data_IF_547843975018
#
_entry.id   IF_547843975018
#
_cell.length_a   1.000
_cell.length_b   1.000
_cell.length_c   1.000
_cell.angle_alpha   90.00
_cell.angle_beta   90.00
_cell.angle_gamma   90.00
#
_symmetry.space_group_name_H-M   'P 1'
#
loop_
_entity.id
_entity.type
_entity.pdbx_description
1 polymer ?
#
# COMPACT_ATOMS: atom_id res chain seq x y z
N UNK A 1 4.92 9.91 32.12
CA UNK A 1 5.14 11.59 31.75
C UNK A 1 3.59 12.39 31.76
N UNK A 2 3.54 13.25 32.05
CA UNK A 2 2.59 14.06 32.25
C UNK A 2 2.10 15.24 31.19
N UNK A 3 3.45 15.59 31.00
CA UNK A 3 3.97 16.93 29.82
C UNK A 3 4.70 16.22 28.71
N UNK A 4 4.40 16.26 27.27
CA UNK A 4 5.43 16.19 26.42
C UNK A 4 6.87 16.56 26.56
N UNK A 5 8.15 15.95 27.08
CA UNK A 5 9.58 16.23 27.16
C UNK A 5 10.29 16.50 25.57
N UNK A 6 10.99 17.02 25.50
CA UNK A 6 11.82 17.27 24.41
C UNK A 6 12.70 16.61 24.37
N UNK A 7 13.26 15.82 23.27
CA UNK A 7 14.51 15.00 23.11
C UNK A 7 15.73 15.10 23.88
N UNK A 8 16.12 16.00 24.32
CA UNK A 8 17.49 16.39 25.29
C UNK A 8 17.25 16.22 26.41
N UNK A 9 16.29 16.52 26.84
CA UNK A 9 15.20 16.52 28.17
C UNK A 9 14.98 15.01 28.43
N UNK A 10 14.80 13.99 27.78
CA UNK A 10 14.48 13.02 28.29
C UNK A 10 15.82 12.39 27.93
N UNK A 11 16.60 12.74 27.31
CA UNK A 11 18.50 11.78 26.98
C UNK A 11 19.01 12.14 27.83
N UNK A 12 19.16 13.50 28.62
CA UNK A 12 19.55 14.06 29.75
C UNK A 12 18.76 12.95 31.20
N UNK A 13 17.93 13.01 31.18
CA UNK A 13 17.07 11.73 32.36
C UNK A 13 17.37 10.56 31.98
N UNK A 14 18.10 9.91 31.21
CA UNK A 14 18.18 8.79 30.69
C UNK A 14 17.21 7.95 30.21
N UNK A 15 16.26 8.69 30.40
CA UNK A 15 15.13 8.05 29.73
C UNK A 15 14.74 7.16 28.08
N UNK A 16 15.41 7.48 27.65
CA UNK A 16 15.69 7.25 26.25
C UNK A 16 16.93 6.54 25.75
N UNK A 17 16.73 5.39 24.80
CA UNK A 17 17.34 4.31 24.36
C UNK A 17 17.93 4.38 22.81
N UNK A 18 18.85 3.79 22.93
CA UNK A 18 19.15 3.77 20.89
C UNK A 18 18.53 1.55 20.87
N UNK A 19 17.29 2.00 20.22
CA UNK A 19 16.71 0.50 19.98
C UNK A 19 17.14 -0.28 19.26
N UNK A 20 17.23 -1.65 19.57
CA UNK A 20 17.55 -2.46 18.85
C UNK A 20 16.80 -3.80 19.14
N UNK A 21 16.32 -4.40 18.55
CA UNK A 21 15.22 -5.35 18.40
C UNK A 21 15.64 -6.66 19.50
N UNK A 22 16.57 -7.17 19.83
CA UNK A 22 17.12 -7.69 21.10
C UNK A 22 16.81 -7.23 22.05
N UNK A 23 16.24 -6.04 22.31
CA UNK A 23 15.70 -5.53 23.77
C UNK A 23 14.79 -5.76 24.08
N UNK A 24 13.40 -5.67 22.86
CA UNK A 24 12.31 -5.83 23.43
C UNK A 24 11.43 -5.74 21.72
N UNK A 25 10.11 -5.28 22.37
CA UNK A 25 9.01 -5.07 21.17
C UNK A 25 9.05 -2.98 20.77
N UNK A 26 8.80 -2.66 19.97
CA UNK A 26 8.64 -1.61 19.75
C UNK A 26 7.67 -1.04 18.84
N UNK A 27 6.52 0.23 19.19
CA UNK A 27 5.92 0.58 18.51
C UNK A 27 6.31 2.18 17.93
N UNK A 28 5.96 2.25 16.45
CA UNK A 28 5.83 3.30 16.19
C UNK A 28 4.76 4.28 16.03
N UNK A 29 4.61 5.49 16.52
CA UNK A 29 3.40 6.47 16.48
C UNK A 29 3.44 7.22 15.61
N UNK A 30 2.90 7.32 14.82
CA UNK A 30 2.45 8.22 13.46
C UNK A 30 1.14 8.91 13.95
N UNK A 31 1.05 10.46 13.97
CA UNK A 31 0.50 11.17 14.45
C UNK A 31 0.35 12.47 13.99
N UNK A 32 -0.62 13.60 14.24
CA UNK A 32 -0.87 14.81 13.48
C UNK A 32 -0.26 16.03 14.68
N UNK A 33 0.47 16.63 14.63
CA UNK A 33 0.63 17.88 15.23
C UNK A 33 -0.93 18.84 15.63
N UNK A 34 -0.74 18.63 16.67
CA UNK A 34 -1.89 19.63 17.04
C UNK A 34 -1.45 21.33 17.49
N UNK A 35 -0.43 22.11 16.96
CA UNK A 35 0.00 23.20 16.87
C UNK A 35 1.26 23.34 15.50
N UNK A 36 1.48 24.36 15.81
CA UNK A 36 2.77 25.05 14.93
C UNK A 36 4.26 24.72 15.85
N UNK A 37 4.30 25.14 16.71
CA UNK A 37 5.63 25.02 17.73
C UNK A 37 5.44 23.86 18.64
N UNK A 38 4.01 23.22 18.65
CA UNK A 38 4.24 21.95 19.57
C UNK A 38 3.87 20.19 19.10
N UNK A 39 3.73 19.75 19.42
CA UNK A 39 3.11 17.98 18.97
C UNK A 39 1.47 18.11 19.09
N UNK A 40 1.64 18.26 20.91
CA UNK A 40 0.46 17.93 21.81
C UNK A 40 0.81 19.69 22.64
N UNK A 41 0.07 20.16 22.46
CA UNK A 41 0.59 21.52 23.85
C UNK A 41 -0.12 21.01 25.24
N UNK A 42 -1.76 20.41 25.34
CA UNK A 42 -1.80 20.02 26.31
C UNK A 42 -2.12 18.80 26.71
N UNK A 43 -1.29 17.89 26.10
CA UNK A 43 -0.95 16.47 25.90
C UNK A 43 -2.07 15.56 26.06
N UNK A 44 -2.95 15.86 25.29
CA UNK A 44 -5.00 15.23 25.13
C UNK A 44 -4.25 13.81 24.14
N UNK A 45 -3.43 14.23 23.28
CA UNK A 45 -3.52 12.85 22.51
C UNK A 45 -2.49 12.16 22.78
N UNK A 46 -1.57 12.23 23.51
CA UNK A 46 -0.58 11.51 24.18
C UNK A 46 -1.17 10.97 25.63
N UNK A 47 -2.24 11.69 26.22
CA UNK A 47 -2.79 11.08 27.43
C UNK A 47 -3.74 10.00 26.86
N UNK A 48 -4.47 9.86 25.33
CA UNK A 48 -4.93 9.18 24.81
C UNK A 48 -3.91 7.72 24.74
N UNK A 49 -3.17 7.95 23.88
CA UNK A 49 -2.13 6.92 23.68
C UNK A 49 -1.71 6.04 25.05
N UNK A 50 -1.80 6.95 26.52
CA UNK A 50 -1.06 6.54 27.40
C UNK A 50 -2.42 5.46 28.36
N UNK A 51 -3.47 6.29 28.14
CA UNK A 51 -4.83 5.48 28.85
C UNK A 51 -4.95 4.27 27.66
N UNK A 52 -4.70 3.71 26.63
CA UNK A 52 -5.03 2.89 25.49
C UNK A 52 -4.24 2.07 26.07
N UNK A 53 -2.78 2.37 26.15
CA UNK A 53 -1.20 1.08 26.74
C UNK A 53 -1.69 0.61 27.45
N UNK A 54 -1.87 1.67 28.68
CA UNK A 54 -2.46 1.13 30.23
C UNK A 54 -3.84 0.23 30.13
N UNK A 55 -4.82 0.58 29.23
CA UNK A 55 -5.96 -0.62 29.05
C UNK A 55 -5.34 -2.00 28.33
N UNK A 56 -5.12 -1.71 27.40
CA UNK A 56 -4.01 -3.26 26.74
C UNK A 56 -3.46 -3.81 27.21
N UNK A 57 -2.28 -3.14 28.15
CA UNK A 57 -1.73 -3.84 29.09
C UNK A 57 -2.19 -4.93 30.17
N UNK A 58 -3.53 -4.33 30.85
CA UNK A 58 -4.27 -4.80 31.81
C UNK A 58 -5.41 -5.67 31.15
N UNK A 59 -5.48 -5.65 29.87
CA UNK A 59 -6.15 -6.59 29.27
C UNK A 59 -7.93 -6.34 29.55
N UNK A 60 -8.08 -4.77 29.69
CA UNK A 60 -9.40 -4.03 30.04
C UNK A 60 -10.08 -3.27 29.22
N UNK A 61 -8.77 -3.59 28.04
CA UNK A 61 -9.32 -3.16 26.48
C UNK A 61 -8.82 -4.11 25.39
N UNK A 62 -8.89 -4.61 24.31
CA UNK A 62 -8.72 -5.31 22.86
C UNK A 62 -8.41 -4.42 21.93
N UNK A 63 -7.20 -4.66 21.07
CA UNK A 63 -7.82 -4.02 19.63
C UNK A 63 -8.99 -5.10 18.99
N UNK A 64 -9.72 -4.32 18.42
CA UNK A 64 -10.67 -5.02 17.55
C UNK A 64 -10.20 -5.28 16.01
N UNK A 65 -11.11 -6.19 15.72
CA UNK A 65 -11.56 -6.52 14.16
C UNK A 65 -12.21 -5.46 13.72
N UNK A 66 -11.92 -4.66 12.87
CA UNK A 66 -13.35 -3.96 12.16
C UNK A 66 -14.20 -5.30 11.39
N UNK A 67 -15.82 -5.46 11.70
CA UNK A 67 -16.95 -6.45 11.49
C UNK A 67 -16.52 -6.30 9.73
N UNK A 68 -16.47 -5.25 8.65
CA UNK A 68 -16.40 -5.59 7.49
C UNK A 68 -14.71 -6.35 6.58
N UNK A 69 -13.88 -6.20 7.75
CA UNK A 69 -12.49 -7.34 7.76
C UNK A 69 -12.67 -8.37 8.21
N UNK A 70 -13.48 -8.66 9.23
CA UNK A 70 -13.88 -10.16 9.56
C UNK A 70 -14.38 -11.10 8.26
N UNK A 71 -15.64 -10.16 7.98
CA UNK A 71 -16.35 -10.87 6.67
C UNK A 71 -15.52 -11.01 5.60
N UNK A 72 -14.50 -9.98 5.33
CA UNK A 72 -13.56 -10.50 3.80
C UNK A 72 -12.82 -11.23 4.33
N UNK A 73 -12.20 -11.23 5.49
CA UNK A 73 -10.67 -11.95 5.66
C UNK A 73 -10.59 -13.13 6.54
N UNK A 74 -11.86 -13.07 7.62
CA UNK A 74 -11.87 -14.11 8.39
C UNK A 74 -11.54 -13.52 9.57
N UNK A 75 -11.46 -14.35 10.61
CA UNK A 75 -10.84 -14.17 12.15
C UNK A 75 -9.39 -14.19 11.60
N UNK A 76 -8.75 -13.05 12.83
CA UNK A 76 -7.20 -12.93 12.66
C UNK A 76 -7.11 -12.53 13.78
N UNK A 77 -5.11 -12.80 13.84
CA UNK A 77 -4.45 -12.76 15.51
C UNK A 77 -4.89 -11.20 15.34
N UNK A 78 -5.39 -10.82 16.64
CA UNK A 78 -5.16 -9.31 17.45
C UNK A 78 -4.06 -9.28 18.36
N UNK A 79 -3.17 -8.77 18.48
CA UNK A 79 -2.40 -8.11 19.89
C UNK A 79 -2.78 -8.62 21.08
N UNK A 80 -2.85 -9.01 21.85
CA UNK A 80 -3.04 -9.16 23.64
C UNK A 80 -2.18 -8.58 24.24
N UNK A 81 -2.69 -8.29 25.84
CA UNK A 81 -2.27 -7.83 26.59
C UNK A 81 -0.96 -8.57 27.22
N UNK A 82 -1.09 -10.33 26.82
CA UNK A 82 0.72 -10.71 27.20
C UNK A 82 1.30 -9.96 25.67
N UNK A 83 1.25 -9.84 24.50
CA UNK A 83 1.62 -8.79 23.80
C UNK A 83 2.75 -7.47 24.14
N UNK A 84 2.14 -6.67 25.21
CA UNK A 84 2.59 -5.61 25.70
C UNK A 84 2.87 -5.72 27.18
N UNK A 85 3.03 -7.13 27.47
CA UNK A 85 3.54 -7.08 29.02
C UNK A 85 4.75 -8.01 28.91
N UNK A 86 4.70 -9.01 27.80
CA UNK A 86 6.26 -10.19 28.16
C UNK A 86 6.95 -9.32 28.03
N UNK A 87 7.49 -8.24 27.67
CA UNK A 87 9.29 -8.00 26.89
C UNK A 87 9.17 -6.63 27.10
N UNK A 88 10.43 -6.09 27.51
CA UNK A 88 10.12 -4.73 27.32
C UNK A 88 10.18 -3.89 25.86
N UNK A 89 8.71 -2.93 26.23
CA UNK A 89 7.99 -2.14 25.30
C UNK A 89 8.49 -0.76 25.22
N UNK A 90 9.18 -0.35 24.24
CA UNK A 90 9.60 0.60 23.74
C UNK A 90 8.18 1.30 22.30
N UNK A 91 8.79 2.79 22.31
CA UNK A 91 7.71 3.81 21.91
C UNK A 91 8.59 4.52 21.48
N UNK A 92 8.28 4.61 19.76
CA UNK A 92 9.32 5.52 18.90
C UNK A 92 7.95 6.61 18.74
N UNK A 93 8.31 8.10 19.08
CA UNK A 93 7.32 9.24 18.74
C UNK A 93 7.94 10.26 18.19
N UNK A 94 7.96 11.16 17.07
CA UNK A 94 8.97 12.12 16.28
C UNK A 94 9.36 12.72 17.37
N UNK A 95 8.53 13.54 18.16
CA UNK A 95 9.56 14.97 19.24
C UNK A 95 9.90 14.15 20.16
N UNK A 96 9.81 13.35 20.77
CA UNK A 96 10.94 12.73 21.77
C UNK A 96 12.08 11.80 21.20
N UNK A 97 12.05 11.04 19.91
CA UNK A 97 12.57 10.67 19.83
C UNK A 97 13.84 11.28 18.49
N UNK A 98 13.15 12.31 18.26
CA UNK A 98 14.22 13.14 17.18
C UNK A 98 14.65 14.26 18.37
N UNK A 99 15.77 14.92 17.93
CA UNK A 99 16.65 16.26 18.67
C UNK A 99 15.38 17.28 18.64
N UNK A 100 15.14 18.12 19.08
CA UNK A 100 14.53 19.23 19.35
C UNK A 100 15.36 21.05 19.32
N UNK A 101 16.50 20.50 19.75
CA UNK A 101 17.55 22.09 19.70
C UNK A 101 18.02 22.90 18.57
N UNK A 102 17.93 23.60 18.73
CA UNK A 102 18.51 24.74 17.73
C UNK A 102 19.67 25.01 17.41
N UNK A 103 20.88 23.95 17.89
CA UNK A 103 21.92 24.24 17.67
C UNK A 103 22.56 23.53 16.35
N UNK A 104 23.45 23.90 15.44
CA UNK A 104 23.89 22.79 14.35
C UNK A 104 24.07 21.52 14.45
N UNK A 105 24.47 20.96 15.63
CA UNK A 105 24.21 18.98 16.07
C UNK A 105 23.13 18.59 16.16
N UNK A 106 21.71 19.71 16.61
CA UNK A 106 20.44 19.09 16.60
C UNK A 106 20.05 19.13 15.49
N UNK A 107 20.08 20.33 15.01
CA UNK A 107 19.46 20.44 13.37
C UNK A 107 20.19 19.19 12.36
N UNK A 108 21.33 19.08 12.50
CA UNK A 108 21.12 18.06 11.73
C UNK A 108 21.30 16.90 11.73
N UNK A 109 21.61 16.41 13.02
CA UNK A 109 20.92 15.07 14.10
C UNK A 109 19.44 14.58 13.68
N UNK A 110 18.25 15.60 14.16
CA UNK A 110 16.86 15.96 13.38
C UNK A 110 16.81 15.66 12.35
N UNK A 111 17.79 16.20 11.18
CA UNK A 111 17.45 15.96 9.69
C UNK A 111 17.91 14.72 9.72
N UNK A 112 18.64 13.93 9.77
CA UNK A 112 19.04 12.65 9.92
C UNK A 112 17.53 11.83 10.35
N UNK A 113 17.26 11.57 11.22
CA UNK A 113 16.23 11.07 11.79
C UNK A 113 14.74 11.46 10.95
N UNK A 114 14.81 12.02 10.40
CA UNK A 114 13.99 12.06 9.53
C UNK A 114 14.24 12.24 8.00
N UNK A 115 15.52 11.93 8.04
CA UNK A 115 16.03 11.30 6.83
C UNK A 115 15.43 9.65 6.58
N UNK A 116 15.69 9.06 7.69
CA UNK A 116 15.63 7.54 7.92
C UNK A 116 14.31 7.33 8.96
N UNK A 117 13.34 8.12 8.41
CA UNK A 117 11.81 7.90 9.43
C UNK A 117 11.56 6.29 8.77
N UNK A 118 11.93 6.01 7.53
CA UNK A 118 11.20 4.66 7.37
C UNK A 118 11.98 3.34 7.84
N UNK A 119 13.52 3.54 7.76
CA UNK A 119 13.82 2.46 8.64
C UNK A 119 13.63 2.51 10.40
N UNK A 120 13.12 3.36 10.99
CA UNK A 120 12.39 3.46 12.32
C UNK A 120 11.50 2.19 12.20
N UNK A 121 10.37 2.69 10.82
CA UNK A 121 8.91 2.50 10.99
C UNK A 121 9.05 0.79 11.12
N UNK A 122 10.80 0.51 9.98
CA UNK A 122 10.61 -1.27 9.50
C UNK A 122 10.73 -2.34 10.87
N UNK A 123 11.54 -1.59 11.54
CA UNK A 123 11.98 -2.13 12.56
C UNK A 123 10.91 -2.02 14.24
N UNK A 124 9.88 -1.61 14.01
CA UNK A 124 9.14 -1.72 15.08
C UNK A 124 7.87 -2.27 14.64
N UNK A 125 7.43 -3.33 15.61
CA UNK A 125 6.33 -4.29 15.70
C UNK A 125 4.89 -3.85 15.26
N UNK A 126 4.86 -2.74 15.91
CA UNK A 126 3.28 -2.37 16.26
C UNK A 126 3.76 -0.69 15.23
N UNK A 127 2.78 -0.51 14.52
CA UNK A 127 2.64 0.67 13.86
C UNK A 127 1.32 1.22 14.24
N UNK A 128 1.28 2.08 15.17
CA UNK A 128 0.35 2.89 15.90
C UNK A 128 -0.09 4.29 14.88
N UNK A 129 -1.61 4.16 14.51
CA UNK A 129 -2.33 5.64 13.94
C UNK A 129 -2.66 5.92 15.45
N UNK A 130 -2.27 7.17 15.90
CA UNK A 130 -2.95 7.82 17.22
C UNK A 130 -3.62 9.08 16.22
N UNK A 131 -4.91 8.82 16.18
CA UNK A 131 -6.16 10.41 15.97
C UNK A 131 -7.62 10.07 16.58
N UNK A 132 -6.92 10.73 18.02
CA UNK A 132 -8.24 11.08 18.90
C UNK A 132 -8.95 12.12 17.80
N UNK A 133 -10.17 12.36 18.18
CA UNK A 133 -11.05 13.28 17.95
C UNK A 133 -10.56 14.48 19.04
N UNK A 134 -9.35 15.57 18.35
CA UNK A 134 -9.28 16.51 19.35
C UNK A 134 -9.01 17.62 18.41
N UNK A 135 -9.03 18.94 19.09
CA UNK A 135 -9.12 20.63 18.07
C UNK A 135 -7.30 20.95 18.05
N UNK A 136 -6.98 20.91 16.77
CA UNK A 136 -5.69 22.18 16.19
C UNK A 136 -6.04 22.99 16.76
N UNK A 137 -5.07 23.36 17.70
CA UNK A 137 -4.86 24.93 18.04
C UNK A 137 -5.18 25.82 17.36
N UNK A 138 -3.85 25.58 15.77
CA UNK A 138 -4.30 26.88 15.28
C UNK A 138 -4.99 26.82 14.08
N UNK A 139 -5.47 25.80 13.85
CA UNK A 139 -6.50 26.25 12.86
C UNK A 139 -7.84 25.95 12.71
N UNK A 140 -8.32 25.57 14.35
CA UNK A 140 -9.89 25.18 14.62
C UNK A 140 -10.52 24.27 14.13
N UNK A 141 -9.65 23.67 13.90
CA UNK A 141 -10.17 22.31 13.05
C UNK A 141 -10.14 20.77 13.99
N UNK A 142 -11.34 19.94 14.21
CA UNK A 142 -11.21 18.56 15.06
C UNK A 142 -10.67 17.47 13.96
N UNK A 143 -9.48 17.40 14.42
CA UNK A 143 -8.46 15.91 13.83
C UNK A 143 -9.23 14.64 14.14
N UNK A 144 -8.63 13.45 13.23
CA UNK A 144 -8.94 12.51 13.63
C UNK A 144 -8.32 11.63 12.26
N UNK A 145 -8.68 10.34 12.08
CA UNK A 145 -8.39 9.51 11.12
C UNK A 145 -8.14 9.61 9.67
N UNK A 146 -9.40 11.05 9.07
CA UNK A 146 -9.76 11.68 7.84
C UNK A 146 -8.19 12.36 7.84
N UNK A 147 -8.14 13.34 8.76
CA UNK A 147 -7.62 14.71 8.53
C UNK A 147 -5.69 13.97 9.10
N UNK A 148 -5.71 13.06 9.52
CA UNK A 148 -4.39 12.17 9.24
C UNK A 148 -3.80 11.95 8.19
N UNK A 149 -5.01 11.39 7.57
CA UNK A 149 -4.79 9.94 5.94
C UNK A 149 -4.73 11.59 5.09
N UNK A 150 -5.14 13.07 5.30
CA UNK A 150 -4.43 13.55 4.44
C UNK A 150 -3.09 14.25 4.50
N UNK A 151 -2.47 14.04 5.13
CA UNK A 151 -0.86 14.56 5.55
C UNK A 151 0.21 13.28 4.51
N UNK A 152 0.97 13.63 3.87
CA UNK A 152 2.07 13.17 2.96
C UNK A 152 2.54 12.44 3.62
N UNK A 153 3.43 13.06 4.66
CA UNK A 153 4.19 12.17 5.79
C UNK A 153 3.60 10.84 6.77
N UNK A 154 2.37 11.42 7.04
CA UNK A 154 1.62 10.33 7.84
C UNK A 154 1.39 8.77 6.77
N UNK A 155 0.88 9.50 5.40
CA UNK A 155 0.98 8.67 4.11
C UNK A 155 2.15 7.89 4.26
N UNK A 156 3.21 8.32 3.85
CA UNK A 156 4.69 7.98 4.03
C UNK A 156 5.19 6.85 4.86
N UNK A 157 4.75 7.00 6.37
CA UNK A 157 5.10 6.19 7.30
C UNK A 157 3.91 4.57 7.06
N UNK A 158 2.98 5.05 6.94
CA UNK A 158 2.18 3.81 6.60
C UNK A 158 2.60 3.21 5.79
N UNK A 159 2.65 3.56 4.46
CA UNK A 159 3.62 3.15 3.29
C UNK A 159 4.81 1.83 3.37
N UNK A 160 5.97 2.77 4.40
CA UNK A 160 6.93 2.32 4.72
C UNK A 160 6.49 0.81 5.63
N UNK A 161 5.56 0.78 6.57
CA UNK A 161 5.15 -0.42 7.48
C UNK A 161 4.74 -1.47 6.54
N UNK A 162 3.83 -1.16 5.18
CA UNK A 162 3.57 -2.24 4.43
C UNK A 162 4.20 -2.88 3.29
N UNK A 163 5.74 -1.81 3.00
CA UNK A 163 6.38 -1.99 2.21
C UNK A 163 7.37 -3.14 2.99
N UNK A 164 7.60 -2.94 4.53
CA UNK A 164 8.60 -3.50 4.97
C UNK A 164 8.75 -5.24 5.05
N UNK A 165 9.67 -5.63 4.42
CA UNK A 165 10.47 -6.88 4.50
C UNK A 165 9.49 -7.77 5.45
N UNK A 166 8.96 -7.37 7.00
CA UNK A 166 8.40 -8.22 7.62
C UNK A 166 7.09 -8.74 7.46
N UNK A 167 6.81 -9.72 8.07
CA UNK A 167 5.35 -10.26 7.88
C UNK A 167 4.63 -10.37 9.05
N UNK A 168 5.62 -10.32 10.51
CA UNK A 168 4.86 -10.34 11.94
C UNK A 168 4.59 -8.94 11.99
N UNK A 169 3.50 -8.27 12.58
CA UNK A 169 3.07 -7.13 13.16
C UNK A 169 1.87 -6.34 13.08
N UNK A 170 1.40 -5.85 13.73
CA UNK A 170 0.29 -5.22 13.63
C UNK A 170 0.02 -3.46 13.10
N UNK A 171 -0.92 -3.15 12.46
CA UNK A 171 -1.53 -1.56 12.22
C UNK A 171 -2.50 -1.59 12.87
N UNK A 172 -1.97 -0.65 14.38
CA UNK A 172 -3.13 -0.08 15.07
C UNK A 172 -3.57 1.12 15.02
N UNK A 173 -5.14 1.45 14.60
CA UNK A 173 -5.92 2.89 14.74
C UNK A 173 -5.82 3.09 16.62
N UNK A 174 -5.66 4.15 17.05
CA UNK A 174 -6.00 4.77 18.63
C UNK A 174 -7.00 5.32 18.13
N UNK A 175 -8.48 5.62 18.24
CA UNK A 175 -9.54 6.59 18.63
C UNK A 175 -9.52 7.42 19.74
N UNK A 176 -9.49 6.04 20.75
CA UNK A 176 -9.64 6.69 22.31
C UNK A 176 -9.04 5.64 23.19
N UNK A 177 -9.33 5.73 24.52
CA UNK A 177 -8.57 4.80 25.29
C UNK A 177 -9.08 3.56 25.47
N UNK A 178 -10.39 3.23 24.66
CA UNK A 178 -10.86 1.93 24.93
C UNK A 178 -11.52 1.65 23.25
N UNK A 179 -10.95 2.53 22.05
CA UNK A 179 -11.45 1.91 21.20
C UNK A 179 -10.39 1.77 20.36
N UNK A 180 -9.61 0.85 20.24
CA UNK A 180 -8.65 0.50 19.32
C UNK A 180 -8.66 -0.46 17.72
N UNK A 181 -8.41 -0.12 16.34
CA UNK A 181 -9.09 -1.40 15.63
C UNK A 181 -7.81 -1.56 14.75
N UNK A 182 -7.81 -2.66 14.48
CA UNK A 182 -6.55 -3.34 13.43
C UNK A 182 -7.12 -2.99 11.74
N UNK A 183 -6.10 -2.14 10.98
CA UNK A 183 -5.95 -1.82 10.15
C UNK A 183 -5.03 -3.03 9.04
N UNK A 184 -5.89 -3.47 8.12
CA UNK A 184 -5.36 -4.51 7.29
C UNK A 184 -4.82 -3.58 5.55
N UNK A 185 -3.83 -4.00 5.31
CA UNK A 185 -2.89 -3.68 4.11
C UNK A 185 -3.47 -3.51 2.49
N UNK A 186 -5.15 -3.45 2.64
CA UNK A 186 -5.33 -3.89 1.95
C UNK A 186 -6.50 -3.21 0.96
N UNK A 187 -5.87 -1.30 1.58
CA UNK A 187 -6.78 -0.30 1.05
C UNK A 187 -5.34 0.16 0.18
N UNK A 188 -4.35 -0.40 -0.43
CA UNK A 188 -3.75 0.56 -1.13
C UNK A 188 -3.57 1.35 -1.54
N UNK A 189 -4.45 1.10 -2.26
CA UNK A 189 -4.92 2.35 -3.64
C UNK A 189 -5.20 3.36 -3.39
N UNK A 190 -5.88 4.28 -1.89
CA UNK A 190 -6.78 5.41 -1.64
C UNK A 190 -5.53 6.25 -1.36
N UNK A 191 -4.49 5.90 -0.49
CA UNK A 191 -3.63 5.99 0.44
C UNK A 191 -2.21 6.59 -0.07
N UNK A 192 -2.38 6.74 -1.28
CA UNK A 192 -0.66 7.34 -2.30
C UNK A 192 -0.37 8.67 -1.63
N UNK A 193 1.22 8.51 -0.72
CA UNK A 193 1.90 9.74 -0.14
C UNK A 193 1.30 11.00 -1.11
N UNK A 194 1.94 11.05 -2.22
CA UNK A 194 2.11 11.85 -3.08
C UNK A 194 0.55 12.92 -3.23
N UNK A 195 -0.51 11.96 -3.05
CA UNK A 195 -1.60 12.46 -3.15
C UNK A 195 -2.57 13.81 -1.87
N UNK A 196 -1.15 13.43 -0.76
CA UNK A 196 -1.32 14.09 0.41
C UNK A 196 -0.89 15.66 0.15
N UNK A 197 -1.35 16.08 1.81
CA UNK A 197 -0.72 17.81 1.79
C UNK A 197 0.74 17.76 2.58
N UNK A 198 1.27 18.48 1.69
CA UNK A 198 2.88 18.91 2.15
C UNK A 198 2.67 19.90 3.29
N UNK A 199 3.27 19.97 4.16
CA UNK A 199 4.00 21.12 4.96
C UNK A 199 4.88 21.67 3.81
N UNK A 200 5.91 21.61 3.47
CA UNK A 200 6.81 21.96 2.68
C UNK A 200 6.87 21.15 0.99
N UNK A 201 6.37 22.14 0.44
CA UNK A 201 6.42 21.68 -1.05
C UNK A 201 7.93 21.24 -1.50
N UNK A 202 9.04 21.76 -0.86
CA UNK A 202 10.52 21.21 -1.23
C UNK A 202 10.56 19.62 -0.80
N UNK A 203 9.88 18.91 -0.39
CA UNK A 203 10.21 17.77 0.16
C UNK A 203 9.56 16.56 -0.73
N UNK A 204 8.52 16.98 -1.57
CA UNK A 204 8.12 16.59 -2.37
C UNK A 204 9.18 15.71 -3.15
N UNK A 205 10.23 16.04 -3.67
CA UNK A 205 11.09 15.50 -4.50
C UNK A 205 11.88 14.13 -3.59
N UNK A 206 12.24 14.54 -2.31
CA UNK A 206 13.15 13.67 -1.57
C UNK A 206 12.32 12.67 -1.12
N UNK A 207 10.23 12.61 -0.66
CA UNK A 207 9.77 11.73 -0.39
C UNK A 207 9.97 10.75 -1.85
N UNK A 208 9.72 11.58 -3.01
CA UNK A 208 9.58 10.44 -4.20
C UNK A 208 10.95 9.84 -4.09
N UNK A 209 11.56 10.26 -4.11
CA UNK A 209 13.28 9.30 -3.90
C UNK A 209 13.38 7.79 -3.08
N UNK A 210 12.66 8.53 -1.66
CA UNK A 210 12.77 7.28 -0.57
C UNK A 210 11.65 6.33 -0.54
N UNK A 211 10.54 6.40 -1.49
CA UNK A 211 9.35 6.10 -1.93
C UNK A 211 9.88 5.20 -3.22
N UNK A 212 10.84 5.06 -4.25
CA UNK A 212 11.19 4.55 -5.24
C UNK A 212 11.95 3.60 -4.61
N UNK A 213 12.71 3.79 -3.63
CA UNK A 213 13.62 3.25 -3.08
C UNK A 213 13.27 1.97 -2.57
N UNK A 214 11.99 2.43 -1.46
CA UNK A 214 11.39 1.50 -0.67
C UNK A 214 10.74 0.49 -1.51
N UNK A 215 10.11 1.19 -2.56
CA UNK A 215 9.53 -0.12 -3.62
C UNK A 215 10.17 -1.22 -4.44
N UNK A 216 11.34 -0.39 -5.00
CA UNK A 216 12.62 -1.35 -5.23
C UNK A 216 13.20 -2.24 -4.61
N UNK A 217 13.18 -1.65 -3.27
CA UNK A 217 13.96 -3.12 -2.36
C UNK A 217 12.73 -4.23 -2.29
N UNK A 218 11.09 -3.68 -1.91
CA UNK A 218 10.51 -4.77 -1.83
C UNK A 218 9.80 -5.96 -3.31
N UNK A 219 10.40 -4.98 -4.25
CA UNK A 219 10.40 -5.42 -5.52
C UNK A 219 11.17 -6.81 -5.44
N UNK A 220 12.58 -6.10 -5.53
CA UNK A 220 13.73 -7.36 -5.27
C UNK A 220 13.47 -8.51 -4.04
N UNK A 221 13.01 -7.64 -2.34
CA UNK A 221 12.67 -9.00 -1.76
C UNK A 221 11.37 -9.95 -2.56
N UNK A 222 10.48 -9.77 -3.09
CA UNK A 222 9.94 -11.01 -3.23
C UNK A 222 10.46 -11.69 -4.57
N UNK A 223 11.42 -10.90 -5.26
CA UNK A 223 11.72 -12.05 -6.28
C UNK A 223 13.01 -13.14 -5.77
N UNK A 224 13.55 -12.41 -4.78
CA UNK A 224 14.43 -13.42 -4.06
C UNK A 224 13.70 -14.37 -3.31
N UNK A 225 12.40 -13.75 -2.73
CA UNK A 225 11.95 -15.00 -1.94
C UNK A 225 10.76 -16.11 -2.77
N UNK A 226 10.95 -15.84 -4.09
CA UNK A 226 10.02 -16.30 -5.28
C UNK A 226 8.72 -16.13 -5.12
N UNK A 227 7.97 -15.14 -4.33
CA UNK A 227 6.53 -14.89 -4.21
C UNK A 227 6.45 -13.80 -5.12
N UNK A 228 6.46 -14.42 -6.79
CA UNK A 228 5.97 -14.01 -7.83
C UNK A 228 4.49 -13.55 -7.69
N UNK A 229 3.28 -13.99 -6.90
CA UNK A 229 2.08 -13.12 -6.83
C UNK A 229 2.56 -11.70 -6.07
N UNK A 230 2.58 -11.78 -5.06
CA UNK A 230 3.01 -10.03 -4.46
C UNK A 230 3.59 -9.68 -5.50
N UNK A 231 4.97 -10.09 -5.66
CA UNK A 231 5.91 -9.38 -6.58
C UNK A 231 4.75 -8.73 -7.95
N UNK A 232 4.07 -9.34 -8.85
CA UNK A 232 3.08 -8.97 -9.69
C UNK A 232 1.72 -8.44 -9.19
N UNK A 233 2.07 -8.20 -8.00
CA UNK A 233 0.69 -6.86 -7.06
C UNK A 233 1.62 -5.75 -7.08
N UNK A 234 2.61 -5.80 -6.79
CA UNK A 234 3.41 -4.37 -6.40
C UNK A 234 3.83 -3.61 -7.65
N UNK A 235 4.72 -4.63 -8.51
CA UNK A 235 4.79 -3.99 -9.68
C UNK A 235 3.79 -3.36 -10.33
N UNK A 236 2.38 -4.08 -10.73
CA UNK A 236 1.56 -3.12 -11.55
C UNK A 236 0.27 -2.29 -10.75
N UNK A 237 0.31 -2.35 -9.32
CA UNK A 237 -0.25 -1.29 -8.70
C UNK A 237 0.86 0.24 -8.56
N UNK A 238 2.36 0.12 -8.34
CA UNK A 238 3.20 0.81 -7.84
C UNK A 238 2.84 2.62 -8.12
N UNK A 239 2.19 2.76 -9.57
CA UNK A 239 1.81 4.04 -9.62
C UNK A 239 0.86 4.61 -8.99
N UNK A 240 -0.27 4.09 -9.00
CA UNK A 240 -1.23 4.46 -8.40
C UNK A 240 -1.30 4.43 -6.59
N UNK A 241 -0.60 3.44 -6.32
CA UNK A 241 -0.07 3.39 -5.27
C UNK A 241 0.52 3.82 -4.47
N UNK A 242 1.58 3.99 -5.23
CA UNK A 242 3.12 4.38 -4.21
C UNK A 242 3.20 5.89 -4.65
N UNK A 243 3.46 5.80 -6.46
CA UNK A 243 4.34 6.68 -6.75
C UNK A 243 2.85 7.92 -7.42
N UNK A 244 1.93 7.94 -7.05
CA UNK A 244 1.26 8.56 -7.54
C UNK A 244 1.24 10.85 -7.36
N UNK A 245 0.96 11.05 -8.35
CA UNK A 245 1.30 12.57 -8.03
C UNK A 245 2.74 13.10 -7.40
N UNK A 246 3.78 12.15 -7.50
CA UNK A 246 5.53 12.19 -7.58
C UNK A 246 6.43 12.65 -8.46
N UNK A 247 5.43 12.53 -9.90
CA UNK A 247 6.30 12.82 -11.32
C UNK A 247 7.22 12.02 -11.51
N UNK A 248 7.16 10.67 -11.13
CA UNK A 248 8.04 9.52 -11.40
C UNK A 248 7.60 8.82 -11.79
N UNK A 249 8.09 7.67 -12.78
CA UNK A 249 7.99 6.81 -13.78
C UNK A 249 7.54 5.28 -13.08
N UNK A 250 7.18 4.86 -13.65
CA UNK A 250 7.27 3.20 -12.79
C UNK A 250 9.07 2.46 -13.07
N UNK A 251 8.66 1.85 -11.81
CA UNK A 251 10.02 0.71 -11.79
C UNK A 251 9.84 -0.21 -12.48
N UNK A 252 10.57 -0.42 -13.30
CA UNK A 252 10.49 -1.51 -14.67
C UNK A 252 12.07 -1.93 -14.88
N UNK A 253 12.26 -3.22 -15.69
CA UNK A 253 13.59 -3.46 -16.21
C UNK A 253 13.99 -4.32 -15.00
N UNK A 254 13.67 -5.29 -14.04
CA UNK A 254 14.05 -6.13 -12.70
C UNK A 254 14.31 -7.09 -13.24
N UNK A 255 13.74 -7.57 -14.13
CA UNK A 255 13.75 -8.98 -14.53
C UNK A 255 14.87 -8.76 -15.79
N UNK A 256 16.21 -9.89 -15.53
CA UNK A 256 17.19 -9.90 -16.84
C UNK A 256 16.94 -11.05 -17.96
N UNK A 257 17.42 -10.35 -19.19
CA UNK A 257 17.31 -11.27 -20.45
C UNK A 257 16.12 -10.99 -21.08
N UNK A 258 15.62 -9.84 -21.36
CA UNK A 258 14.68 -9.33 -21.90
C UNK A 258 15.16 -9.75 -23.45
N UNK A 259 14.41 -9.84 -24.45
CA UNK A 259 14.73 -10.18 -25.72
C UNK A 259 13.46 -9.78 -26.71
N UNK A 260 13.08 -8.79 -27.17
CA UNK A 260 12.16 -8.80 -27.86
C UNK A 260 11.88 -9.46 -29.27
N UNK A 261 11.23 -9.43 -29.56
CA UNK A 261 10.48 -10.71 -30.59
C UNK A 261 9.94 -9.62 -32.00
N UNK A 262 9.50 -8.64 -31.45
CA UNK A 262 8.88 -7.47 -32.33
C UNK A 262 9.67 -6.47 -32.42
N UNK A 263 9.78 -5.28 -33.69
CA UNK A 263 10.54 -4.47 -32.99
C UNK A 263 9.14 -2.79 -32.71
N UNK A 264 9.84 -2.07 -31.65
CA UNK A 264 9.20 -1.49 -30.99
C UNK A 264 8.69 -0.36 -32.34
N UNK A 265 9.31 -0.02 -32.82
CA UNK A 265 9.20 0.82 -34.42
C UNK A 265 8.04 0.84 -35.01
N UNK A 266 7.82 -0.98 -35.40
CA UNK A 266 6.79 -1.41 -36.43
C UNK A 266 6.06 -2.57 -35.73
N UNK A 267 5.89 -2.84 -34.45
CA UNK A 267 4.70 -3.63 -33.90
C UNK A 267 4.98 -2.77 -32.61
N UNK A 268 4.54 -1.76 -32.03
CA UNK A 268 4.71 -1.52 -30.46
C UNK A 268 3.32 -1.47 -29.68
N UNK A 269 3.04 -2.22 -29.94
CA UNK A 269 1.87 -3.04 -29.59
C UNK A 269 1.91 -4.59 -29.04
N UNK A 270 2.70 -5.23 -30.20
CA UNK A 270 3.22 -6.73 -29.77
C UNK A 270 4.57 -5.85 -28.59
N UNK A 271 5.19 -5.45 -28.62
CA UNK A 271 6.20 -5.26 -27.86
C UNK A 271 5.85 -5.06 -26.43
N UNK A 272 4.98 -4.22 -26.18
CA UNK A 272 4.43 -3.70 -24.78
C UNK A 272 3.84 -4.53 -24.16
N UNK A 273 3.45 -5.80 -25.10
CA UNK A 273 2.85 -6.86 -24.55
C UNK A 273 4.08 -7.74 -23.86
N UNK A 274 5.07 -8.22 -25.32
CA UNK A 274 6.14 -8.96 -24.80
C UNK A 274 7.20 -8.45 -23.45
N UNK A 275 7.13 -6.92 -23.49
CA UNK A 275 7.91 -6.56 -22.21
C UNK A 275 6.57 -6.78 -20.84
N UNK A 276 5.55 -6.29 -21.08
CA UNK A 276 4.47 -7.11 -19.54
C UNK A 276 4.64 -8.23 -19.25
N UNK A 277 4.69 -9.18 -20.46
CA UNK A 277 4.65 -10.46 -20.56
C UNK A 277 6.22 -11.04 -19.59
N UNK A 278 7.24 -10.28 -19.84
CA UNK A 278 8.81 -10.76 -19.22
C UNK A 278 8.43 -10.03 -17.73
N UNK A 279 8.58 -8.69 -17.66
CA UNK A 279 8.15 -8.13 -16.46
C UNK A 279 7.78 -8.83 -15.40
N UNK A 280 6.23 -9.20 -15.86
CA UNK A 280 5.66 -10.16 -15.03
C UNK A 280 5.85 -11.96 -15.15
N UNK A 281 6.97 -12.28 -15.36
CA UNK A 281 7.26 -13.37 -15.64
C UNK A 281 6.46 -14.64 -16.53
N UNK A 282 5.65 -14.45 -16.97
CA UNK A 282 5.07 -14.85 -17.87
C UNK A 282 5.52 -15.47 -18.91
N UNK A 283 4.95 -16.12 -19.82
CA UNK A 283 5.38 -16.92 -21.07
C UNK A 283 4.53 -16.59 -21.89
N UNK A 284 2.95 -16.63 -21.60
CA UNK A 284 1.60 -16.07 -22.70
C UNK A 284 0.79 -15.74 -22.26
N UNK A 285 0.23 -15.22 -23.01
CA UNK A 285 -1.27 -14.48 -21.82
C UNK A 285 -2.08 -15.24 -21.51
N UNK A 286 -2.61 -16.89 -21.66
CA UNK A 286 -3.30 -17.51 -21.24
C UNK A 286 -2.65 -17.72 -19.96
N UNK A 287 -0.70 -17.81 -19.48
CA UNK A 287 -0.72 -18.57 -18.23
C UNK A 287 -1.31 -17.93 -16.94
N UNK A 288 -1.49 -18.86 -16.06
CA UNK A 288 -1.84 -18.60 -14.83
C UNK A 288 -0.83 -19.13 -13.85
N UNK A 289 -1.18 -18.21 -12.44
CA UNK A 289 -0.06 -17.74 -11.02
C UNK A 289 -0.26 -19.31 -10.52
N UNK A 290 -0.28 -19.29 -8.80
CA UNK A 290 -0.59 -20.29 -7.95
C UNK A 290 -2.17 -19.87 -7.37
N UNK A 291 -2.27 -18.98 -7.76
CA UNK A 291 -3.57 -18.34 -7.50
C UNK A 291 -4.69 -17.82 -8.75
N UNK A 292 -4.43 -18.94 -9.69
CA UNK A 292 -5.51 -18.53 -10.64
C UNK A 292 -5.45 -17.25 -11.53
N UNK A 293 -4.36 -16.08 -11.28
CA UNK A 293 -4.69 -15.19 -12.18
C UNK A 293 -3.89 -14.81 -13.15
N UNK A 294 -4.05 -14.18 -14.15
CA UNK A 294 -3.84 -14.30 -15.50
C UNK A 294 -3.00 -12.84 -16.17
N UNK A 295 -2.29 -12.95 -17.02
CA UNK A 295 -1.46 -11.45 -17.58
C UNK A 295 -2.72 -10.48 -17.05
N UNK A 296 -3.65 -10.67 -17.80
CA UNK A 296 -4.84 -9.16 -18.03
C UNK A 296 -5.75 -8.97 -16.91
N UNK A 297 -5.61 -10.33 -15.43
CA UNK A 297 -6.11 -9.46 -14.18
C UNK A 297 -4.98 -8.80 -13.70
N UNK A 298 -3.48 -8.67 -14.16
CA UNK A 298 -2.66 -7.95 -13.93
C UNK A 298 -2.22 -6.80 -14.72
N UNK A 299 -3.02 -6.28 -15.70
CA UNK A 299 -2.45 -5.17 -16.71
C UNK A 299 -4.10 -4.45 -16.19
N UNK A 300 -5.01 -5.23 -15.71
CA UNK A 300 -6.25 -4.32 -15.22
C UNK A 300 -5.78 -3.52 -14.28
N UNK A 301 -5.28 -4.05 -13.26
CA UNK A 301 -4.77 -3.22 -12.16
C UNK A 301 -3.97 -1.83 -12.40
N UNK A 302 -3.13 -2.44 -13.31
CA UNK A 302 -2.40 -1.14 -13.96
C UNK A 302 -2.61 0.24 -14.29
N UNK A 303 -3.99 0.08 -14.50
CA UNK A 303 -5.02 1.10 -15.53
C UNK A 303 -4.74 2.10 -16.90
N UNK A 304 -3.38 1.58 -17.42
CA UNK A 304 -3.36 1.13 -18.71
C UNK A 304 -4.89 0.88 -19.61
N UNK A 305 -5.44 1.63 -20.37
CA UNK A 305 -6.30 1.29 -21.09
C UNK A 305 -6.31 -0.09 -21.48
N UNK A 306 -7.68 -0.54 -20.85
CA UNK A 306 -7.61 -2.45 -21.95
C UNK A 306 -7.21 -2.62 -23.07
N UNK A 307 -6.29 -3.44 -23.79
CA UNK A 307 -6.02 -3.37 -24.82
C UNK A 307 -7.06 -3.70 -25.32
N UNK A 308 -7.28 -2.83 -26.77
CA UNK A 308 -8.53 -3.18 -27.76
C UNK A 308 -8.61 -4.40 -28.13
N UNK A 309 -10.50 -4.96 -28.06
CA UNK A 309 -10.09 -6.42 -28.25
C UNK A 309 -10.33 -7.49 -27.08
N UNK A 310 -9.72 -7.04 -25.59
CA UNK A 310 -9.97 -7.98 -24.41
C UNK A 310 -10.73 -8.56 -24.33
N UNK A 311 -12.07 -8.38 -24.29
CA UNK A 311 -13.08 -8.66 -24.22
C UNK A 311 -13.15 -10.00 -25.43
N UNK A 312 -12.95 -9.97 -26.37
CA UNK A 312 -12.68 -10.81 -27.69
C UNK A 312 -11.62 -11.66 -27.51
N UNK A 313 -11.38 -11.66 -27.01
CA UNK A 313 -9.65 -12.36 -26.65
C UNK A 313 -10.22 -13.03 -25.65
N UNK A 314 -10.68 -13.00 -24.26
CA UNK A 314 -11.17 -13.71 -23.34
C UNK A 314 -12.60 -14.56 -24.14
N UNK A 315 -13.27 -14.26 -24.64
CA UNK A 315 -14.09 -15.21 -25.13
C UNK A 315 -13.45 -15.93 -26.18
N UNK A 316 -12.69 -15.65 -27.36
CA UNK A 316 -12.02 -16.58 -27.98
C UNK A 316 -10.82 -17.62 -27.93
N UNK A 317 -9.89 -17.37 -25.99
CA UNK A 317 -9.37 -17.77 -25.78
C UNK A 317 -9.60 -18.93 -24.53
N UNK A 318 -10.17 -18.22 -23.41
CA UNK A 318 -11.07 -19.12 -22.50
C UNK A 318 -12.27 -19.56 -22.53
N UNK A 319 -12.82 -19.51 -23.44
CA UNK A 319 -14.15 -19.49 -24.26
C UNK A 319 -15.38 -18.87 -23.73
N UNK A 320 -15.10 -18.05 -22.81
CA UNK A 320 -16.14 -16.89 -22.35
C UNK A 320 -16.35 -17.10 -21.15
N UNK A 321 -15.34 -17.78 -20.15
CA UNK A 321 -15.64 -17.80 -19.28
C UNK A 321 -16.14 -16.71 -17.93
N UNK A 322 -17.46 -17.45 -17.29
CA UNK A 322 -18.22 -15.98 -16.62
C UNK A 322 -17.31 -15.28 -15.93
N UNK A 323 -16.79 -15.88 -15.11
CA UNK A 323 -15.58 -15.03 -14.60
C UNK A 323 -14.42 -14.08 -15.10
N UNK A 324 -13.76 -14.38 -16.05
CA UNK A 324 -12.99 -14.16 -17.18
C UNK A 324 -13.59 -12.24 -17.92
N UNK A 325 -15.20 -12.97 -18.29
CA UNK A 325 -16.01 -11.77 -18.94
C UNK A 325 -16.59 -10.81 -17.80
N UNK A 326 -16.62 -11.03 -16.66
CA UNK A 326 -17.43 -10.59 -15.57
C UNK A 326 -16.19 -9.38 -15.27
N UNK A 327 -15.03 -10.09 -14.84
CA UNK A 327 -13.91 -9.25 -14.51
C UNK A 327 -13.42 -8.33 -15.53
N UNK A 328 -13.50 -8.92 -17.16
CA UNK A 328 -13.19 -7.73 -18.24
C UNK A 328 -14.28 -6.18 -17.87
N UNK A 329 -15.55 -7.06 -17.86
CA UNK A 329 -16.49 -5.65 -17.86
C UNK A 329 -16.64 -4.70 -16.56
N UNK A 330 -16.10 -5.42 -15.33
CA UNK A 330 -16.27 -4.62 -13.87
C UNK A 330 -14.52 -3.76 -14.39
N UNK A 331 -14.02 -4.46 -15.41
CA UNK A 331 -12.52 -2.95 -15.56
C UNK A 331 -12.80 -2.49 -16.81
N UNK A 332 -14.41 -1.85 -16.97
CA UNK A 332 -14.09 -1.39 -17.81
C UNK A 332 -14.24 -1.50 -19.67
N UNK A 333 -13.85 -2.61 -19.60
CA UNK A 333 -13.78 -3.04 -21.23
C UNK A 333 -14.81 -2.82 -21.86
N UNK A 334 -14.56 -2.37 -23.26
CA UNK A 334 -15.80 -1.67 -23.87
C UNK A 334 -16.23 -2.78 -24.68
N UNK A 335 -17.81 -2.86 -23.77
CA UNK A 335 -18.33 -4.19 -24.48
C UNK A 335 -19.18 -4.31 -25.73
N UNK A 336 -18.98 -3.04 -26.94
CA UNK A 336 -19.71 -2.48 -28.07
C UNK A 336 -18.72 -2.65 -28.89
N UNK A 337 -17.29 -2.53 -28.66
CA UNK A 337 -16.35 -3.02 -29.39
C UNK A 337 -16.46 -4.01 -30.77
N UNK A 338 -15.82 -3.18 -32.13
CA UNK A 338 -16.00 -4.77 -33.12
C UNK A 338 -14.77 -5.30 -33.22
N UNK A 339 -14.82 -6.60 -33.31
CA UNK A 339 -14.14 -7.06 -34.06
C UNK A 339 -13.79 -7.02 -35.09
N UNK A 340 -12.84 -6.26 -36.37
CA UNK A 340 -12.60 -6.49 -37.63
C UNK A 340 -10.78 -7.60 -37.57
N UNK A 341 -11.86 -8.38 -38.61
CA UNK A 341 -10.54 -9.46 -38.78
C UNK A 341 -9.88 -9.16 -40.13
N UNK A 342 -8.77 -8.42 -40.02
CA UNK A 342 -7.70 -8.20 -41.35
C UNK A 342 -7.41 -9.28 -41.93
N UNK A 343 -7.48 -10.81 -41.54
CA UNK A 343 -6.94 -11.88 -42.14
C UNK A 343 -8.40 -12.53 -42.95
N UNK A 344 -8.21 -12.98 -44.25
CA UNK A 344 -9.49 -13.44 -45.34
C UNK A 344 -10.27 -14.79 -44.41
N UNK A 345 -8.99 -15.63 -44.24
CA UNK A 345 -9.38 -16.93 -43.62
C UNK A 345 -10.21 -17.37 -41.88
N UNK A 346 -10.02 -15.95 -41.50
CA UNK A 346 -10.39 -15.59 -40.14
C UNK A 346 -11.88 -15.34 -40.44
N UNK A 347 -11.44 -14.18 -41.19
CA UNK A 347 -13.08 -13.61 -41.56
C UNK A 347 -13.95 -14.71 -41.99
N UNK A 348 -13.57 -15.72 -42.74
CA UNK A 348 -14.55 -16.73 -43.49
C UNK A 348 -14.59 -17.84 -42.39
N UNK A 349 -13.76 -17.77 -41.41
CA UNK A 349 -14.21 -19.32 -40.11
C UNK A 349 -15.43 -18.54 -39.23
N UNK A 350 -15.19 -17.24 -39.24
CA UNK A 350 -16.17 -16.17 -38.26
C UNK A 350 -17.51 -16.30 -38.97
N UNK A 351 -17.75 -16.21 -40.19
CA UNK A 351 -19.10 -16.10 -41.06
C UNK A 351 -19.56 -17.24 -40.84
N UNK A 352 -18.65 -18.02 -41.21
CA UNK A 352 -19.06 -19.92 -40.95
C UNK A 352 -19.64 -20.17 -39.74
N UNK A 353 -19.06 -19.80 -38.49
CA UNK A 353 -19.23 -19.87 -36.98
C UNK A 353 -20.82 -18.93 -36.74
N UNK A 354 -21.00 -17.90 -37.19
CA UNK A 354 -22.03 -17.36 -36.94
C UNK A 354 -23.42 -17.44 -37.49
N UNK A 355 -23.15 -17.92 -39.24
CA UNK A 355 -24.15 -18.26 -39.72
C UNK A 355 -24.51 -19.32 -38.94
N UNK A 356 -23.94 -20.37 -39.00
CA UNK A 356 -23.83 -21.85 -37.90
C UNK A 356 -24.90 -21.68 -37.06
N UNK A 357 -24.50 -20.40 -36.04
CA UNK A 357 -25.01 -19.88 -34.50
C UNK A 357 -26.21 -19.62 -34.90
N UNK A 358 -26.68 -18.49 -36.09
CA UNK A 358 -27.67 -18.12 -36.74
C UNK A 358 -28.80 -19.54 -37.43
N UNK A 359 -28.29 -20.71 -37.67
CA UNK A 359 -29.13 -21.98 -38.40
C UNK A 359 -29.53 -22.60 -37.06
N UNK A 360 -28.99 -22.93 -35.88
CA UNK A 360 -28.70 -23.69 -35.26
C UNK A 360 -28.41 -22.96 -33.63
N UNK A 361 -29.47 -22.49 -32.78
CA UNK A 361 -29.43 -21.94 -31.53
C UNK A 361 -28.86 -22.99 -30.70
N UNK A 362 -27.68 -22.42 -29.79
CA UNK A 362 -27.35 -23.14 -28.55
C UNK A 362 -28.24 -22.71 -27.65
N UNK A 363 -28.50 -23.58 -26.85
CA UNK A 363 -29.31 -23.70 -25.11
C UNK A 363 -29.33 -22.14 -24.63
N UNK A 364 -28.09 -21.84 -24.68
CA UNK A 364 -27.86 -20.52 -24.44
C UNK A 364 -28.87 -19.30 -24.77
N UNK A 365 -30.23 -18.64 -26.23
CA UNK A 365 -30.26 -18.18 -26.71
C UNK A 365 -31.88 -18.30 -26.03
N UNK A 366 -32.54 -18.70 -25.06
CA UNK A 366 -33.31 -19.20 -24.60
C UNK A 366 -33.83 -18.28 -23.06
N UNK A 367 -32.96 -17.57 -22.86
CA UNK A 367 -33.09 -16.54 -21.56
C UNK A 367 -32.91 -15.17 -21.96
N UNK A 368 -33.29 -14.59 -22.75
CA UNK A 368 -33.96 -12.88 -22.81
C UNK A 368 -35.11 -13.11 -22.95
#
# INVERSE_FOLDING_TARGET
MRELRAHEELKTAGDLTEYQEYLGRAMFVSHQWLSHDHPDPHGEQFRVLQDALRNLRSGKSQVQVPVPTEVQYGRRKTPTSYDFTERPFFIWYDYFSCPQGSDSTSVHSRQCAIDTIVAYVSRCEYFVILCPAVTHRDQQRVLGEDAWAERTWCRLERLARELAARADGFVIVVHSATHQNLIFSTSRHLDAPGAGQLTFERDRQRIAGVIVQMVWQKLHYFLEQGDLHNYRFLLNTQVKCCLRNLGVGPIEGLVPGFVPRNDPFDDPQAFIVEWFLHENGFRTVSDRDTAGWTPICYAAMNGQAMPKHSLHYALIADGGSEASVSTLIQAKAEVNERLQFTRPMMRIMFTALSIRHRVSPSALTVVA
#
